data_IF_853850935654
#
_entry.id   IF_853850935654
#
_cell.length_a   1.000
_cell.length_b   1.000
_cell.length_c   1.000
_cell.angle_alpha   90.00
_cell.angle_beta   90.00
_cell.angle_gamma   90.00
#
_symmetry.space_group_name_H-M   'P 1'
#
loop_
_entity.id
_entity.type
_entity.pdbx_description
1 polymer ?
#
# COMPACT_ATOMS: atom_id res chain seq x y z
N UNK A 1 58.23 12.67 13.93
CA UNK A 1 57.27 11.60 13.00
C UNK A 1 55.69 11.84 13.47
N UNK A 2 55.39 13.00 11.56
CA UNK A 2 53.43 12.62 12.42
C UNK A 2 53.26 11.23 11.59
N UNK A 3 52.23 11.19 12.99
CA UNK A 3 51.35 9.52 13.05
C UNK A 3 50.20 10.16 12.28
N UNK A 4 50.29 9.88 10.84
CA UNK A 4 48.82 10.32 10.47
C UNK A 4 47.65 8.70 10.74
N UNK A 5 47.41 9.39 11.21
CA UNK A 5 46.04 7.83 11.71
C UNK A 5 45.00 7.82 10.84
N UNK A 6 45.49 6.75 10.18
CA UNK A 6 44.55 6.15 9.15
C UNK A 6 42.86 6.12 9.78
N UNK A 7 42.17 7.35 9.28
CA UNK A 7 40.97 7.61 9.09
C UNK A 7 40.40 6.28 8.68
N UNK A 8 39.88 5.04 9.19
CA UNK A 8 38.55 4.19 8.87
C UNK A 8 37.79 4.44 8.41
N UNK A 9 37.19 4.53 6.86
CA UNK A 9 36.18 5.07 6.15
C UNK A 9 34.87 4.26 6.87
N UNK A 10 34.32 4.22 7.71
CA UNK A 10 33.48 3.88 8.28
C UNK A 10 32.06 4.20 7.23
N UNK A 11 31.52 3.42 6.76
CA UNK A 11 30.07 4.04 6.18
C UNK A 11 29.04 4.41 6.88
N UNK A 12 28.28 5.38 6.85
CA UNK A 12 27.23 6.10 8.11
C UNK A 12 25.79 5.01 7.72
N UNK A 13 25.40 5.30 8.43
CA UNK A 13 23.85 3.94 8.51
C UNK A 13 22.66 4.94 9.33
N UNK A 14 21.52 5.24 8.30
CA UNK A 14 20.59 5.92 9.15
C UNK A 14 19.82 5.13 9.59
N UNK A 15 19.18 5.12 11.21
CA UNK A 15 18.56 3.51 11.76
C UNK A 15 17.67 4.43 12.65
N UNK A 16 16.03 3.70 12.76
CA UNK A 16 15.66 4.44 13.90
C UNK A 16 15.86 4.35 15.13
N UNK A 17 15.81 4.79 16.24
CA UNK A 17 16.29 5.24 17.52
C UNK A 17 15.50 4.90 18.54
N UNK A 18 15.81 4.16 19.08
CA UNK A 18 15.08 3.04 20.86
C UNK A 18 16.05 4.12 21.41
N UNK A 19 14.42 3.16 22.58
CA UNK A 19 14.77 4.53 24.06
C UNK A 19 16.21 4.49 24.47
N UNK A 20 16.24 3.07 24.56
CA UNK A 20 17.23 2.65 25.20
C UNK A 20 18.99 3.08 24.56
N UNK A 21 18.57 4.33 23.66
CA UNK A 21 19.46 4.98 23.26
C UNK A 21 19.60 6.23 23.21
N UNK A 22 18.71 6.98 24.02
CA UNK A 22 18.23 8.04 24.64
C UNK A 22 19.43 8.87 25.09
N UNK A 23 20.53 8.49 25.86
CA UNK A 23 21.59 9.06 26.42
C UNK A 23 22.13 9.67 25.59
N UNK A 24 22.43 9.04 24.31
CA UNK A 24 23.21 9.72 23.12
C UNK A 24 22.84 10.76 22.37
N UNK A 25 21.57 11.03 22.39
CA UNK A 25 20.96 12.24 21.69
C UNK A 25 20.81 13.77 22.77
N UNK A 26 21.40 13.04 23.97
CA UNK A 26 21.10 14.30 25.23
C UNK A 26 22.72 15.40 24.43
N UNK A 27 23.87 14.91 24.08
CA UNK A 27 25.62 15.76 23.85
C UNK A 27 24.57 16.52 22.44
N UNK A 28 24.08 16.02 21.75
CA UNK A 28 23.96 16.27 20.23
C UNK A 28 22.18 17.69 19.94
N UNK A 29 21.64 17.09 21.10
CA UNK A 29 20.70 18.48 21.23
C UNK A 29 21.82 20.02 21.80
N UNK A 30 21.77 19.50 23.08
CA UNK A 30 22.93 20.41 23.47
C UNK A 30 23.75 21.49 22.97
N UNK A 31 24.77 20.53 21.90
CA UNK A 31 25.32 20.94 20.83
C UNK A 31 24.52 22.22 19.65
N UNK A 32 23.51 21.52 19.26
CA UNK A 32 22.51 21.85 18.18
C UNK A 32 21.83 23.41 18.97
N UNK A 33 20.64 23.25 19.88
CA UNK A 33 20.04 23.98 20.46
C UNK A 33 20.05 24.92 21.64
N UNK A 34 19.54 25.81 21.90
CA UNK A 34 20.37 26.63 22.68
C UNK A 34 19.03 27.07 23.62
N UNK A 35 18.20 26.43 23.31
CA UNK A 35 16.16 27.46 24.13
C UNK A 35 16.29 25.92 25.53
N UNK A 36 16.70 25.26 25.51
CA UNK A 36 16.73 24.27 26.81
C UNK A 36 18.04 23.81 27.19
N UNK A 37 18.83 23.96 27.97
CA UNK A 37 20.06 23.74 28.51
C UNK A 37 20.22 22.36 30.05
N UNK A 38 19.03 22.62 30.55
CA UNK A 38 19.08 21.48 31.74
C UNK A 38 19.11 20.00 30.53
N UNK A 39 20.35 19.29 30.93
CA UNK A 39 20.16 17.51 30.54
C UNK A 39 19.20 16.67 31.00
N UNK A 40 17.81 16.91 31.97
CA UNK A 40 17.29 16.04 32.35
C UNK A 40 15.88 16.67 31.86
N UNK A 41 15.45 17.92 31.52
CA UNK A 41 14.29 18.41 30.47
C UNK A 41 14.50 17.56 29.32
N UNK A 42 16.30 17.99 28.55
CA UNK A 42 16.30 17.28 27.28
C UNK A 42 16.15 16.13 26.84
N UNK A 43 16.32 15.31 28.15
CA UNK A 43 16.06 14.01 28.13
C UNK A 43 14.83 13.51 28.39
N UNK A 44 13.88 14.02 29.25
CA UNK A 44 12.79 13.88 29.18
C UNK A 44 11.76 14.24 27.74
N UNK A 45 12.46 15.40 27.35
CA UNK A 45 11.73 15.99 25.81
C UNK A 45 12.16 15.03 24.71
N UNK A 46 13.38 14.12 24.70
CA UNK A 46 13.57 13.26 23.56
C UNK A 46 12.65 12.02 24.04
N UNK A 47 12.48 11.25 25.33
CA UNK A 47 11.95 10.24 25.60
C UNK A 47 10.39 9.97 25.32
N UNK A 48 9.76 11.28 25.36
CA UNK A 48 8.31 11.83 24.96
C UNK A 48 8.53 11.78 23.58
N UNK A 49 9.48 12.49 22.52
CA UNK A 49 9.54 12.20 21.15
C UNK A 49 9.72 10.57 20.64
N UNK A 50 10.40 9.95 21.24
CA UNK A 50 10.52 8.89 20.95
C UNK A 50 9.29 7.97 21.72
N UNK A 51 8.60 7.85 22.67
CA UNK A 51 7.20 6.91 22.97
C UNK A 51 6.12 7.47 21.63
N UNK A 52 5.91 8.67 21.58
CA UNK A 52 5.09 8.55 20.64
C UNK A 52 5.09 8.19 18.98
N UNK A 53 5.54 7.12 19.37
CA UNK A 53 5.77 6.16 17.59
C UNK A 53 4.14 5.74 18.00
N UNK A 54 3.31 5.40 16.82
CA UNK A 54 3.72 5.98 15.52
C UNK A 54 3.75 7.29 15.05
N UNK A 55 2.89 8.28 15.67
CA UNK A 55 2.80 9.61 15.51
C UNK A 55 4.28 10.45 15.45
N UNK A 56 5.05 10.02 16.01
CA UNK A 56 6.39 10.78 15.78
C UNK A 56 7.62 9.18 15.44
N UNK A 57 8.62 9.73 14.81
CA UNK A 57 9.54 9.03 14.45
C UNK A 57 10.52 9.56 14.32
N UNK A 58 11.15 9.12 15.29
CA UNK A 58 13.13 9.48 15.39
C UNK A 58 14.33 8.86 15.17
N UNK A 59 15.24 8.89 14.05
CA UNK A 59 16.07 8.38 13.22
C UNK A 59 17.72 8.93 13.80
N UNK A 60 18.72 8.45 14.07
CA UNK A 60 19.47 8.72 13.97
C UNK A 60 20.58 8.37 13.07
N UNK A 61 21.68 9.21 12.55
CA UNK A 61 22.81 8.66 11.85
C UNK A 61 23.88 7.97 12.61
N UNK A 62 24.60 7.22 12.03
CA UNK A 62 25.61 6.03 12.96
C UNK A 62 26.88 6.19 12.21
N UNK A 63 27.93 6.60 12.75
CA UNK A 63 29.42 5.64 11.87
C UNK A 63 29.82 4.71 13.31
N UNK A 64 29.90 3.52 12.74
CA UNK A 64 29.79 2.54 13.54
C UNK A 64 29.25 2.46 15.07
N UNK A 65 29.33 2.69 16.23
CA UNK A 65 28.15 2.88 17.09
C UNK A 65 28.24 4.35 17.81
N UNK A 66 29.14 5.20 17.05
CA UNK A 66 28.69 6.73 17.25
C UNK A 66 27.29 7.43 16.86
N UNK A 67 26.48 7.89 17.44
CA UNK A 67 25.69 8.63 17.05
C UNK A 67 26.34 9.94 16.24
N UNK A 68 26.13 10.31 15.57
CA UNK A 68 26.31 11.56 14.74
C UNK A 68 25.67 12.95 15.12
N UNK A 69 23.95 12.56 14.63
CA UNK A 69 22.57 13.16 14.53
C UNK A 69 21.97 12.96 14.48
N UNK A 70 20.86 13.32 14.48
CA UNK A 70 19.54 12.74 14.69
C UNK A 70 18.28 13.54 13.94
N UNK A 71 16.99 13.05 13.93
CA UNK A 71 15.78 14.15 13.08
C UNK A 71 15.02 13.32 14.06
N UNK A 72 13.82 14.47 14.40
CA UNK A 72 12.62 13.86 14.76
C UNK A 72 10.93 14.60 13.47
N UNK A 73 11.07 13.47 12.90
CA UNK A 73 9.02 13.66 12.08
C UNK A 73 8.24 13.40 12.88
N UNK A 74 6.95 14.52 12.84
CA UNK A 74 5.62 14.36 13.33
C UNK A 74 5.14 14.29 12.32
N UNK A 75 3.69 13.30 12.23
CA UNK A 75 2.55 13.29 11.51
C UNK A 75 1.40 14.04 12.32
N UNK A 76 1.31 15.25 11.51
CA UNK A 76 -0.01 16.22 11.57
C UNK A 76 -1.39 15.46 10.74
N UNK A 77 -2.50 16.05 11.92
CA UNK A 77 -3.87 15.86 11.41
C UNK A 77 -4.24 13.88 11.82
N UNK A 78 -3.75 13.93 11.92
CA UNK A 78 -4.17 12.09 12.51
C UNK A 78 -3.98 11.30 11.47
N UNK A 79 -3.97 9.91 11.75
CA UNK A 79 -3.74 8.83 10.32
C UNK A 79 -4.60 9.30 9.49
N UNK A 80 -4.18 10.11 8.35
CA UNK A 80 -5.37 10.26 7.35
C UNK A 80 -4.41 9.43 5.83
N UNK A 81 -5.19 9.23 4.86
CA UNK A 81 -4.86 8.48 3.63
C UNK A 81 -3.56 8.92 2.76
N UNK A 82 -4.23 10.94 3.05
CA UNK A 82 -3.03 11.91 2.83
C UNK A 82 -2.37 12.71 3.94
N UNK A 83 -1.22 11.68 4.43
CA UNK A 83 -0.92 12.33 5.67
C UNK A 83 0.40 13.73 5.23
N UNK A 84 0.31 14.26 6.14
CA UNK A 84 0.94 15.61 6.27
C UNK A 84 2.08 15.22 7.18
N UNK A 85 3.81 15.58 7.22
CA UNK A 85 4.53 15.25 8.09
C UNK A 85 5.48 16.59 8.61
N UNK A 86 5.58 16.39 9.74
CA UNK A 86 6.41 18.04 10.17
C UNK A 86 7.93 16.99 10.46
N UNK A 87 8.64 18.26 9.84
CA UNK A 87 10.36 18.10 10.19
C UNK A 87 10.53 18.83 11.18
N UNK A 88 10.57 18.21 12.33
CA UNK A 88 10.15 19.15 14.13
C UNK A 88 11.34 19.38 14.33
N UNK A 89 12.28 18.51 14.17
CA UNK A 89 13.88 18.19 14.96
C UNK A 89 14.74 17.71 13.63
N UNK A 90 16.43 18.64 13.30
CA UNK A 90 17.06 17.93 12.96
C UNK A 90 18.13 18.20 13.52
N UNK A 91 19.20 18.04 14.45
CA UNK A 91 20.26 18.20 14.46
C UNK A 91 21.68 17.14 14.34
N UNK A 92 22.73 17.90 14.01
CA UNK A 92 24.05 16.87 13.96
C UNK A 92 25.37 17.51 14.96
N UNK A 93 26.29 16.77 14.93
CA UNK A 93 27.10 17.54 16.56
C UNK A 93 28.06 18.32 15.10
N UNK A 94 28.33 19.71 15.77
CA UNK A 94 29.17 20.84 15.16
C UNK A 94 30.29 20.18 14.24
N UNK A 95 30.96 19.31 14.49
CA UNK A 95 32.16 18.76 13.84
C UNK A 95 31.50 17.68 12.84
N UNK A 96 30.63 17.57 12.63
CA UNK A 96 30.17 16.95 11.41
C UNK A 96 29.22 17.80 10.51
N UNK A 97 28.86 18.94 10.91
CA UNK A 97 28.13 19.29 9.66
C UNK A 97 28.79 19.54 8.38
N UNK A 98 27.87 20.23 7.72
CA UNK A 98 28.87 19.97 6.18
C UNK A 98 28.98 19.31 5.35
N UNK A 99 28.71 18.15 5.80
CA UNK A 99 29.52 16.75 5.14
C UNK A 99 28.54 16.21 4.68
N UNK A 100 27.58 16.78 4.67
CA UNK A 100 26.72 16.03 3.54
C UNK A 100 25.85 14.92 4.64
N UNK A 101 25.66 15.43 5.81
CA UNK A 101 25.81 14.50 7.14
C UNK A 101 23.98 14.63 7.17
N UNK A 102 23.66 16.14 7.36
CA UNK A 102 21.82 16.30 7.21
C UNK A 102 20.69 15.93 6.36
N UNK A 103 21.38 16.06 4.62
CA UNK A 103 20.80 15.87 3.56
C UNK A 103 20.60 13.86 3.77
N UNK A 104 21.60 13.25 4.44
CA UNK A 104 21.67 11.96 4.08
C UNK A 104 20.26 11.64 5.26
N UNK A 105 20.20 12.14 6.42
CA UNK A 105 19.41 12.01 8.02
C UNK A 105 18.22 12.36 6.61
N UNK A 106 17.99 13.41 5.97
CA UNK A 106 16.56 13.27 5.74
C UNK A 106 15.90 12.61 4.51
N UNK A 107 16.76 12.21 4.03
CA UNK A 107 16.69 11.50 2.53
C UNK A 107 16.30 9.77 3.16
N UNK A 108 17.09 9.45 3.67
CA UNK A 108 17.10 8.01 4.16
C UNK A 108 15.91 8.09 5.17
N UNK A 109 15.69 8.96 6.61
CA UNK A 109 14.38 8.76 7.28
C UNK A 109 13.39 9.01 6.36
N UNK A 110 13.02 10.11 5.66
CA UNK A 110 11.78 9.75 4.38
C UNK A 110 11.56 9.22 4.22
N UNK A 111 12.47 8.29 3.07
CA UNK A 111 12.49 7.20 2.94
C UNK A 111 11.63 6.01 3.67
N UNK A 112 11.74 5.83 4.71
CA UNK A 112 11.54 4.61 5.62
C UNK A 112 10.18 5.35 6.04
N UNK A 113 9.79 6.55 6.69
CA UNK A 113 8.21 7.50 6.34
C UNK A 113 7.45 7.12 5.17
N UNK A 114 8.02 7.20 4.11
CA UNK A 114 7.17 6.64 2.72
C UNK A 114 6.91 5.23 2.77
N UNK A 115 7.60 4.50 3.22
CA UNK A 115 7.26 2.69 3.78
C UNK A 115 6.69 2.55 4.38
N UNK A 116 6.81 3.55 5.71
CA UNK A 116 5.63 3.28 6.92
C UNK A 116 4.27 3.89 6.38
N UNK A 117 4.02 4.97 5.58
CA UNK A 117 2.68 5.46 5.31
C UNK A 117 1.94 4.26 4.57
N UNK A 118 2.94 3.73 3.36
CA UNK A 118 2.57 2.81 2.19
C UNK A 118 1.98 1.56 3.35
N UNK A 119 2.60 0.99 4.37
CA UNK A 119 2.02 -0.41 4.90
C UNK A 119 0.94 -0.27 5.31
N UNK A 120 0.27 1.21 5.48
CA UNK A 120 -1.09 1.16 6.28
C UNK A 120 -2.29 2.16 5.16
N UNK A 121 -1.86 1.97 4.01
CA UNK A 121 -2.20 2.45 3.16
C UNK A 121 -2.57 3.87 2.79
N UNK A 122 -1.71 4.81 3.45
CA UNK A 122 -1.86 6.22 3.15
C UNK A 122 -0.01 6.82 1.92
N UNK A 123 -0.66 7.94 1.67
CA UNK A 123 0.78 8.70 0.73
C UNK A 123 1.30 9.47 1.70
N UNK A 124 2.48 10.02 1.32
CA UNK A 124 2.50 11.64 1.50
C UNK A 124 2.30 12.41 0.76
N UNK A 125 1.62 13.54 1.76
CA UNK A 125 0.98 14.55 0.83
C UNK A 125 1.61 15.83 0.52
N UNK A 126 2.67 16.22 1.58
CA UNK A 126 3.37 17.22 2.28
C UNK A 126 3.94 16.93 3.30
N UNK A 127 5.59 18.04 3.55
CA UNK A 127 6.71 18.32 4.41
C UNK A 127 6.11 19.39 5.17
N UNK A 128 5.81 19.68 6.01
CA UNK A 128 6.51 21.13 6.60
C UNK A 128 7.36 20.84 7.54
N UNK A 129 8.03 22.43 7.36
CA UNK A 129 9.38 22.83 8.43
C UNK A 129 9.11 24.16 8.99
N UNK A 130 9.63 24.65 9.93
CA UNK A 130 9.78 25.79 10.71
C UNK A 130 11.05 26.01 11.36
N UNK A 131 11.79 26.88 10.88
CA UNK A 131 13.10 27.30 11.51
C UNK A 131 13.17 29.29 11.56
N UNK A 132 13.96 29.52 11.94
CA UNK A 132 14.35 30.99 11.81
C UNK A 132 14.56 31.27 10.91
N UNK A 133 14.23 33.08 10.50
CA UNK A 133 14.47 33.36 9.46
C UNK A 133 16.12 33.28 8.98
N UNK A 134 16.74 33.71 10.17
CA UNK A 134 18.14 34.02 9.79
C UNK A 134 19.27 32.44 9.86
N UNK A 135 18.07 31.34 10.12
CA UNK A 135 18.55 30.02 9.98
C UNK A 135 19.20 29.87 8.69
N UNK A 136 20.63 28.94 9.09
CA UNK A 136 21.11 28.40 7.34
C UNK A 136 20.58 27.34 7.01
N UNK A 137 19.69 26.34 8.42
CA UNK A 137 18.93 25.59 7.49
C UNK A 137 18.17 25.48 6.57
N UNK A 138 17.59 26.70 6.57
CA UNK A 138 16.63 26.86 5.29
C UNK A 138 16.95 26.40 4.04
N UNK A 139 18.09 26.54 3.95
CA UNK A 139 18.77 26.09 2.44
C UNK A 139 18.76 24.51 2.39
N UNK A 140 19.30 24.17 3.35
CA UNK A 140 19.00 22.66 3.09
C UNK A 140 17.56 21.89 3.28
N UNK A 141 16.71 22.93 3.82
CA UNK A 141 15.15 22.09 3.35
C UNK A 141 14.64 22.39 2.05
N UNK A 142 14.79 23.71 1.46
CA UNK A 142 15.06 24.14 -0.28
C UNK A 142 15.38 22.93 -0.82
N UNK A 143 16.69 22.25 -0.67
CA UNK A 143 17.44 21.39 -1.45
C UNK A 143 17.61 20.46 -1.51
N UNK A 144 16.76 19.94 -0.46
CA UNK A 144 16.79 18.53 0.02
C UNK A 144 15.31 18.00 -0.21
N UNK A 145 14.34 18.77 0.12
CA UNK A 145 12.57 18.54 0.29
C UNK A 145 12.03 19.29 -1.02
N UNK A 146 13.39 20.37 -1.42
CA UNK A 146 12.16 21.37 -2.61
C UNK A 146 11.15 22.36 -1.68
N UNK A 147 11.26 22.50 -0.52
CA UNK A 147 10.59 23.40 0.24
C UNK A 147 10.38 24.52 0.03
N UNK A 148 9.53 25.24 0.00
CA UNK A 148 9.22 26.96 -0.12
C UNK A 148 8.83 27.30 0.65
N UNK A 149 9.02 28.61 0.87
CA UNK A 149 8.75 29.68 1.91
C UNK A 149 7.07 29.56 1.89
N UNK A 150 6.03 30.05 2.79
CA UNK A 150 5.21 30.22 2.25
C UNK A 150 4.55 31.21 3.34
N UNK A 151 5.17 31.41 4.56
CA UNK A 151 5.23 32.58 5.27
C UNK A 151 5.84 32.76 6.32
N UNK A 152 5.90 34.10 7.20
CA UNK A 152 6.68 34.47 8.53
C UNK A 152 5.87 34.10 9.62
N UNK A 153 6.05 34.12 10.55
CA UNK A 153 4.96 34.04 12.15
C UNK A 153 6.23 35.02 12.36
N UNK A 154 6.00 36.15 13.14
CA UNK A 154 6.59 37.11 14.05
C UNK A 154 6.73 36.85 15.11
N UNK A 155 7.81 37.09 16.29
CA UNK A 155 8.34 36.73 17.46
C UNK A 155 7.36 35.52 17.84
N UNK A 156 7.66 34.22 17.12
CA UNK A 156 7.48 32.96 16.84
C UNK A 156 8.32 32.03 18.49
N UNK A 157 9.20 32.70 18.45
CA UNK A 157 10.04 32.31 19.35
C UNK A 157 11.14 33.07 19.99
N UNK A 158 12.50 32.67 19.71
CA UNK A 158 13.58 34.17 19.97
C UNK A 158 13.57 34.90 18.68
N UNK A 159 12.72 35.49 18.56
CA UNK A 159 12.27 36.09 17.10
C UNK A 159 11.31 35.22 16.00
N UNK A 160 11.49 36.00 14.57
CA UNK A 160 10.73 35.30 14.11
C UNK A 160 10.91 33.94 12.99
N UNK A 161 10.10 33.37 12.55
CA UNK A 161 10.15 31.93 11.70
C UNK A 161 9.37 31.87 10.87
N UNK A 162 9.66 31.31 10.07
CA UNK A 162 9.32 31.09 8.63
C UNK A 162 8.93 29.82 8.48
N UNK A 163 7.64 29.85 8.10
CA UNK A 163 7.21 27.96 7.62
C UNK A 163 7.44 27.66 6.20
N UNK A 164 8.30 26.62 6.09
CA UNK A 164 8.78 26.29 4.58
C UNK A 164 7.84 25.20 4.42
N UNK A 165 7.05 24.80 3.02
CA UNK A 165 6.32 23.65 2.71
C UNK A 165 6.78 23.15 1.38
N UNK A 166 6.99 21.11 1.55
CA UNK A 166 7.69 20.93 0.27
C UNK A 166 6.05 19.97 0.10
N UNK A 167 5.59 20.21 -0.81
CA UNK A 167 4.25 19.35 -1.73
C UNK A 167 5.18 18.48 -2.46
N UNK A 168 4.40 17.11 -2.03
CA UNK A 168 4.94 16.18 -2.67
C UNK A 168 3.67 16.20 -3.88
N UNK A 169 4.05 16.59 -5.39
CA UNK A 169 3.13 16.42 -6.50
C UNK A 169 3.19 14.81 -6.98
N UNK A 170 1.75 14.42 -6.68
CA UNK A 170 1.70 12.88 -7.35
C UNK A 170 1.97 12.71 -8.28
N UNK A 171 1.68 14.05 -9.86
CA UNK A 171 2.13 13.56 -11.14
C UNK A 171 3.28 13.72 -11.32
N UNK A 172 4.54 14.45 -10.77
CA UNK A 172 5.60 14.50 -11.55
C UNK A 172 6.90 14.56 -10.78
N UNK A 173 7.83 13.23 -10.58
CA UNK A 173 8.68 13.06 -9.98
C UNK A 173 9.63 12.54 -10.71
N UNK A 174 10.48 12.91 -11.16
CA UNK A 174 12.12 12.24 -11.46
C UNK A 174 11.88 11.22 -10.57
N UNK A 175 11.66 10.19 -10.90
CA UNK A 175 11.77 8.88 -10.01
C UNK A 175 12.84 8.66 -9.88
N UNK A 176 14.08 8.21 -8.51
CA UNK A 176 15.22 7.57 -8.64
C UNK A 176 15.35 6.55 -9.49
N UNK A 177 16.33 6.20 -9.80
CA UNK A 177 16.65 4.85 -10.39
C UNK A 177 16.34 3.57 -9.55
N UNK A 178 16.23 3.61 -8.18
CA UNK A 178 15.93 2.90 -7.28
C UNK A 178 14.59 2.84 -6.67
N UNK A 179 13.81 4.08 -6.94
CA UNK A 179 12.31 3.80 -7.12
C UNK A 179 11.66 3.01 -8.44
N UNK A 180 12.13 3.50 -9.56
CA UNK A 180 11.65 2.81 -10.52
C UNK A 180 12.28 1.40 -10.58
N UNK A 181 13.47 0.84 -9.90
CA UNK A 181 13.69 -0.75 -9.81
C UNK A 181 12.59 -1.01 -8.99
N UNK A 182 12.06 -0.38 -8.12
CA UNK A 182 11.34 -0.79 -7.00
C UNK A 182 9.70 -1.00 -7.39
N UNK A 183 9.34 -0.14 -8.41
CA UNK A 183 8.22 -0.63 -8.65
C UNK A 183 8.21 -1.52 -10.27
N UNK A 184 9.57 -1.44 -10.45
CA UNK A 184 9.52 -2.58 -11.66
C UNK A 184 9.50 -3.85 -11.18
N UNK A 185 10.01 -4.07 -9.72
CA UNK A 185 9.67 -5.59 -8.90
C UNK A 185 8.35 -5.72 -8.51
N UNK A 186 7.66 -4.86 -8.31
CA UNK A 186 5.90 -4.59 -7.79
C UNK A 186 5.28 -4.99 -8.91
N UNK A 187 5.71 -4.27 -9.77
CA UNK A 187 4.86 -4.92 -11.56
C UNK A 187 4.77 -6.61 -11.71
N UNK A 188 5.81 -6.81 -11.60
CA UNK A 188 6.42 -8.25 -11.68
C UNK A 188 5.65 -9.16 -10.97
N UNK A 189 6.20 -8.67 -9.43
CA UNK A 189 5.04 -9.20 -8.76
C UNK A 189 3.68 -9.06 -8.72
N UNK A 190 3.31 -7.95 -9.54
CA UNK A 190 1.18 -8.09 -9.73
C UNK A 190 1.26 -9.25 -11.01
N UNK A 191 1.99 -9.04 -12.02
CA UNK A 191 2.22 -10.32 -13.19
C UNK A 191 1.98 -11.33 -13.01
N UNK A 192 3.02 -11.92 -11.65
CA UNK A 192 2.76 -13.29 -11.68
C UNK A 192 1.89 -13.84 -10.85
N UNK A 193 1.37 -12.65 -9.91
CA UNK A 193 0.10 -12.83 -9.22
C UNK A 193 -1.41 -12.93 -10.14
N UNK A 194 -1.01 -12.56 -10.96
CA UNK A 194 -2.01 -12.44 -11.80
C UNK A 194 -2.40 -13.22 -12.49
N UNK A 195 -1.55 -13.69 -13.32
CA UNK A 195 -1.26 -15.31 -14.00
C UNK A 195 -1.31 -16.37 -13.32
N UNK A 196 -1.23 -16.41 -12.12
CA UNK A 196 -1.20 -17.38 -11.43
C UNK A 196 -3.27 -17.75 -10.99
N UNK A 197 -3.64 -16.35 -10.54
CA UNK A 197 -4.86 -16.93 -10.58
C UNK A 197 -5.81 -16.94 -12.15
N UNK A 198 -5.35 -16.77 -13.16
CA UNK A 198 -5.69 -16.68 -14.58
C UNK A 198 -5.71 -18.34 -14.80
N UNK A 199 -5.10 -19.23 -14.02
CA UNK A 199 -5.15 -20.85 -14.19
C UNK A 199 -5.83 -21.47 -12.73
N UNK A 200 -6.10 -20.61 -12.02
CA UNK A 200 -6.58 -21.07 -10.58
C UNK A 200 -8.26 -20.73 -10.45
N UNK A 201 -8.61 -19.87 -11.00
CA UNK A 201 -10.32 -19.35 -11.24
C UNK A 201 -10.76 -20.51 -12.91
N UNK A 202 -10.41 -20.95 -13.52
CA UNK A 202 -10.67 -22.50 -14.77
C UNK A 202 -10.99 -23.41 -13.72
N UNK A 203 -9.52 -23.41 -12.94
CA UNK A 203 -9.84 -25.04 -11.79
C UNK A 203 -11.03 -24.98 -10.56
N UNK A 204 -11.07 -24.33 -10.18
CA UNK A 204 -12.33 -24.01 -9.37
C UNK A 204 -13.60 -24.13 -10.28
N UNK A 205 -14.04 -23.32 -11.55
CA UNK A 205 -15.08 -23.65 -12.11
C UNK A 205 -15.21 -25.23 -12.11
N UNK A 206 -14.00 -25.56 -12.95
CA UNK A 206 -13.92 -27.02 -13.03
C UNK A 206 -14.62 -27.96 -12.21
N UNK A 207 -14.35 -27.57 -10.55
CA UNK A 207 -14.74 -28.33 -9.29
C UNK A 207 -16.05 -27.90 -8.71
N UNK A 208 -16.50 -26.98 -9.24
CA UNK A 208 -17.76 -26.76 -9.16
C UNK A 208 -18.35 -27.06 -9.93
N UNK A 209 -18.05 -27.47 -11.29
CA UNK A 209 -18.70 -28.14 -12.34
C UNK A 209 -18.70 -30.27 -11.51
N UNK A 210 -17.87 -30.83 -11.31
CA UNK A 210 -17.52 -31.81 -10.52
C UNK A 210 -18.63 -31.96 -9.59
N UNK A 211 -18.57 -30.87 -8.25
CA UNK A 211 -19.22 -30.98 -7.44
C UNK A 211 -21.01 -30.99 -7.64
N UNK A 212 -21.28 -30.09 -8.62
CA UNK A 212 -22.49 -30.39 -8.87
C UNK A 212 -22.97 -31.69 -9.64
N UNK A 213 -21.84 -31.83 -10.23
CA UNK A 213 -22.23 -33.35 -11.22
C UNK A 213 -22.44 -34.42 -10.09
N UNK A 214 -21.54 -34.64 -8.95
CA UNK A 214 -21.61 -36.05 -8.25
C UNK A 214 -22.91 -35.07 -6.96
N UNK A 215 -23.17 -33.88 -6.29
CA UNK A 215 -24.56 -33.39 -5.47
C UNK A 215 -25.97 -34.18 -6.77
N UNK A 216 -26.04 -34.38 -8.20
CA UNK A 216 -26.97 -33.78 -8.87
C UNK A 216 -26.93 -35.88 -8.76
N UNK A 217 -25.91 -36.40 -9.29
CA UNK A 217 -26.04 -38.08 -8.90
C UNK A 217 -26.84 -38.49 -7.76
N UNK A 218 -25.90 -37.98 -6.65
CA UNK A 218 -26.81 -38.74 -5.37
C UNK A 218 -27.88 -38.48 -4.93
N UNK A 219 -28.57 -36.69 -5.79
CA UNK A 219 -29.93 -36.58 -5.27
C UNK A 219 -30.91 -37.83 -5.84
N UNK A 220 -30.58 -38.03 -7.50
CA UNK A 220 -31.45 -38.77 -8.08
C UNK A 220 -31.26 -40.62 -7.89
N UNK A 221 -29.92 -40.78 -7.07
CA UNK A 221 -29.45 -42.10 -6.53
C UNK A 221 -30.73 -41.76 -5.11
N UNK A 222 -30.57 -41.10 -3.96
CA UNK A 222 -31.52 -40.84 -2.96
C UNK A 222 -33.13 -41.09 -3.27
N UNK A 223 -33.27 -40.37 -4.32
CA UNK A 223 -34.78 -40.40 -4.92
C UNK A 223 -35.19 -42.33 -5.33
N UNK A 224 -34.33 -42.55 -6.15
CA UNK A 224 -34.42 -43.90 -7.00
C UNK A 224 -34.61 -44.83 -5.76
N UNK A 225 -33.73 -44.40 -4.31
CA UNK A 225 -33.81 -45.55 -3.61
C UNK A 225 -34.72 -45.61 -2.57
N UNK A 226 -35.15 -44.63 -2.28
CA UNK A 226 -36.49 -44.13 -1.27
C UNK A 226 -37.86 -43.77 -1.84
N UNK A 227 -38.26 -44.29 -2.26
CA UNK A 227 -39.15 -44.15 -3.56
C UNK A 227 -40.00 -45.24 -2.76
N UNK A 228 -39.65 -46.47 -2.31
CA UNK A 228 -40.50 -47.25 -1.53
C UNK A 228 -40.27 -47.11 0.13
N UNK A 229 -39.85 -46.22 0.11
CA UNK A 229 -40.02 -45.62 1.87
C UNK A 229 -40.94 -44.88 2.24
N UNK A 230 -41.09 -44.48 3.31
CA UNK A 230 -42.37 -43.52 4.06
C UNK A 230 -41.73 -42.24 3.07
N UNK A 231 -42.92 -41.21 2.39
CA UNK A 231 -42.73 -40.03 1.80
C UNK A 231 -41.26 -38.95 3.01
N UNK A 232 -41.92 -39.23 4.53
CA UNK A 232 -40.79 -38.13 5.11
C UNK A 232 -39.36 -38.65 4.83
N UNK A 233 -39.14 -39.52 5.03
CA UNK A 233 -37.53 -40.30 4.96
C UNK A 233 -37.19 -39.87 3.57
N UNK A 234 -38.28 -39.43 2.65
CA UNK A 234 -37.40 -39.02 0.91
C UNK A 234 -37.11 -37.84 1.11
N UNK A 235 -37.82 -37.03 1.62
CA UNK A 235 -38.24 -35.80 2.09
C UNK A 235 -36.95 -35.17 3.04
N UNK A 236 -36.65 -36.04 4.19
CA UNK A 236 -35.48 -35.16 4.96
C UNK A 236 -34.39 -35.78 4.48
N UNK A 237 -34.34 -36.90 3.48
CA UNK A 237 -32.83 -37.14 2.91
C UNK A 237 -32.46 -36.04 1.62
N UNK A 238 -33.59 -35.71 1.15
CA UNK A 238 -33.75 -34.75 0.16
C UNK A 238 -33.23 -33.62 0.54
N UNK A 239 -34.09 -32.91 1.75
CA UNK A 239 -33.56 -31.96 2.38
C UNK A 239 -32.18 -31.74 2.57
N UNK A 240 -31.87 -32.62 3.41
CA UNK A 240 -30.18 -33.10 3.58
C UNK A 240 -29.31 -32.35 2.85
N UNK A 241 -29.57 -33.30 1.64
CA UNK A 241 -28.61 -32.94 0.55
C UNK A 241 -28.80 -31.81 -0.58
N UNK A 242 -29.82 -31.23 -0.32
CA UNK A 242 -30.37 -30.32 -1.02
C UNK A 242 -29.55 -28.73 0.03
N UNK A 243 -29.27 -28.96 1.16
CA UNK A 243 -28.88 -27.72 1.81
C UNK A 243 -27.38 -28.08 1.51
N UNK A 244 -26.94 -29.07 2.22
CA UNK A 244 -25.51 -29.32 2.02
C UNK A 244 -24.78 -29.02 0.39
N UNK A 245 -25.41 -29.43 -0.41
CA UNK A 245 -25.15 -29.29 -1.75
C UNK A 245 -25.22 -27.36 -1.90
N UNK A 246 -26.27 -27.29 -1.40
CA UNK A 246 -26.18 -25.79 -1.69
C UNK A 246 -25.38 -24.87 -0.51
N UNK A 247 -24.48 -25.45 0.79
CA UNK A 247 -23.76 -24.65 1.19
C UNK A 247 -22.15 -25.15 0.70
N UNK A 248 -21.93 -26.03 -0.22
CA UNK A 248 -21.00 -26.31 -0.92
C UNK A 248 -20.57 -25.51 -2.41
N UNK A 249 -21.83 -25.07 -2.95
CA UNK A 249 -21.92 -24.50 -4.04
C UNK A 249 -21.81 -23.01 -3.60
N UNK A 250 -22.10 -22.41 -2.63
CA UNK A 250 -22.34 -21.39 -2.28
C UNK A 250 -20.34 -21.23 -1.92
N UNK A 251 -19.92 -21.88 -0.57
CA UNK A 251 -18.62 -21.99 -0.52
C UNK A 251 -17.78 -21.82 -1.92
N UNK A 252 -17.85 -22.37 -2.84
CA UNK A 252 -17.23 -22.00 -3.96
C UNK A 252 -17.52 -20.57 -5.29
N UNK A 253 -18.28 -20.15 -4.91
CA UNK A 253 -19.00 -18.34 -5.55
C UNK A 253 -18.13 -17.89 -4.15
N UNK A 254 -18.01 -18.14 -3.02
CA UNK A 254 -17.33 -16.97 -2.65
C UNK A 254 -16.24 -16.79 -3.10
N UNK A 255 -15.30 -18.62 -2.79
CA UNK A 255 -13.95 -18.36 -3.65
C UNK A 255 -13.60 -17.76 -4.75
N UNK A 256 -14.57 -18.17 -5.53
CA UNK A 256 -14.24 -17.22 -7.38
C UNK A 256 -14.80 -16.03 -7.20
N UNK A 257 -15.52 -15.69 -6.88
CA UNK A 257 -15.84 -14.10 -6.01
C UNK A 257 -14.44 -13.17 -5.33
N UNK A 258 -14.10 -14.25 -4.51
CA UNK A 258 -12.61 -13.49 -3.77
C UNK A 258 -11.67 -13.34 -5.03
N UNK A 259 -10.88 -14.34 -5.89
CA UNK A 259 -10.25 -14.40 -7.00
C UNK A 259 -10.26 -13.44 -8.06
N UNK A 260 -11.34 -13.58 -8.88
CA UNK A 260 -11.92 -12.69 -9.33
C UNK A 260 -11.27 -10.65 -8.71
N UNK A 261 -12.11 -10.61 -7.71
CA UNK A 261 -11.62 -9.21 -6.97
C UNK A 261 -10.18 -9.02 -6.64
N UNK A 262 -9.36 -9.97 -6.17
CA UNK A 262 -7.69 -9.95 -5.73
C UNK A 262 -7.43 -9.52 -7.53
N UNK A 263 -7.53 -10.01 -8.98
CA UNK A 263 -7.09 -10.31 -10.42
C UNK A 263 -7.69 -8.84 -10.83
N UNK A 264 -8.69 -7.92 -10.18
CA UNK A 264 -9.22 -6.80 -10.34
C UNK A 264 -8.69 -5.71 -9.62
N UNK A 265 -8.17 -5.94 -8.46
CA UNK A 265 -7.10 -5.28 -7.65
C UNK A 265 -5.58 -4.83 -8.41
N UNK A 266 -5.22 -6.71 -8.86
CA UNK A 266 -3.69 -6.58 -9.20
C UNK A 266 -3.58 -5.70 -10.44
N UNK A 267 -5.02 -5.78 -11.52
CA UNK A 267 -4.57 -5.74 -12.51
C UNK A 267 -4.45 -3.95 -12.39
N UNK A 268 -5.29 -3.06 -11.95
CA UNK A 268 -5.66 -1.81 -11.50
C UNK A 268 -3.98 -1.11 -10.91
N UNK A 269 -3.31 -2.27 -10.00
CA UNK A 269 -2.16 -1.54 -9.58
C UNK A 269 -1.20 -1.74 -10.39
N UNK A 270 -0.94 -2.74 -11.57
CA UNK A 270 -0.35 -2.86 -12.90
C UNK A 270 -0.05 -1.52 -13.45
N UNK A 271 -1.61 -1.21 -13.65
CA UNK A 271 -1.77 -0.16 -14.64
C UNK A 271 -1.03 1.53 -13.74
N UNK A 272 -1.27 1.26 -12.62
CA UNK A 272 -0.61 2.76 -11.92
C UNK A 272 0.65 2.38 -11.80
N UNK A 273 1.06 1.31 -12.18
CA UNK A 273 2.51 1.24 -12.86
C UNK A 273 2.90 1.72 -13.79
N UNK A 274 2.27 1.13 -14.56
CA UNK A 274 2.94 1.64 -16.08
C UNK A 274 2.34 2.89 -15.84
N UNK A 275 1.61 3.95 -15.63
CA UNK A 275 1.14 5.24 -15.62
C UNK A 275 2.53 5.77 -15.03
N UNK A 276 3.21 5.09 -13.59
CA UNK A 276 4.92 5.87 -12.63
C UNK A 276 5.43 5.64 -13.66
N UNK A 277 5.68 4.94 -14.64
CA UNK A 277 6.80 4.26 -15.02
C UNK A 277 7.09 4.79 -16.65
N UNK A 278 6.06 5.46 -17.08
CA UNK A 278 6.20 5.76 -18.30
C UNK A 278 5.08 7.75 -18.13
N UNK A 279 6.34 8.22 -17.84
CA UNK A 279 5.70 10.32 -18.17
C UNK A 279 5.68 10.06 -19.31
N UNK A 280 4.70 10.75 -19.60
CA UNK A 280 3.61 11.58 -20.74
C UNK A 280 4.44 11.68 -21.58
N UNK A 281 4.47 11.54 -23.40
CA UNK A 281 5.01 11.71 -23.98
C UNK A 281 5.25 13.30 -24.25
N UNK A 282 5.97 13.94 -24.49
CA UNK A 282 6.13 14.73 -24.92
C UNK A 282 6.86 14.38 -26.44
N UNK A 283 5.61 14.08 -27.43
CA UNK A 283 6.06 13.82 -29.24
C UNK A 283 6.40 12.75 -29.12
N UNK A 284 7.60 11.38 -28.06
CA UNK A 284 7.51 10.66 -28.83
C UNK A 284 7.61 9.06 -28.36
N UNK A 285 6.80 8.54 -28.91
CA UNK A 285 7.00 6.94 -29.22
C UNK A 285 7.18 6.42 -28.31
N UNK A 286 7.07 5.54 -27.09
CA UNK A 286 8.04 4.81 -26.12
C UNK A 286 7.53 3.35 -26.52
N UNK A 287 9.14 2.83 -26.83
CA UNK A 287 8.99 1.91 -27.22
C UNK A 287 9.39 0.56 -26.09
N UNK A 288 8.61 1.28 -24.94
CA UNK A 288 9.22 0.24 -24.56
C UNK A 288 7.72 -0.70 -23.19
N UNK A 289 8.41 -1.79 -23.09
CA UNK A 289 7.29 -3.25 -23.06
C UNK A 289 6.50 -2.82 -21.80
N UNK A 290 6.22 -1.75 -21.16
CA UNK A 290 5.15 -1.35 -19.97
C UNK A 290 3.84 -0.74 -20.67
N UNK A 291 3.37 -1.24 -21.23
CA UNK A 291 2.11 -0.64 -22.02
C UNK A 291 0.96 -1.63 -21.92
N UNK A 292 0.96 -2.93 -21.57
CA UNK A 292 0.32 -4.03 -21.63
C UNK A 292 -1.22 -4.11 -21.18
N UNK A 293 -1.14 -2.87 -19.83
CA UNK A 293 -2.76 -2.89 -19.07
C UNK A 293 -3.10 -1.32 -19.49
N UNK A 294 -2.55 -1.06 -20.21
CA UNK A 294 -2.87 0.47 -21.12
C UNK A 294 -3.38 0.51 -21.95
N UNK A 295 -2.95 -0.84 -22.86
CA UNK A 295 -3.73 -0.94 -23.91
C UNK A 295 -4.96 -2.08 -23.86
N UNK A 296 -4.86 -2.83 -22.97
CA UNK A 296 -6.30 -3.98 -23.12
C UNK A 296 -7.10 -3.40 -22.10
N UNK A 297 -6.91 -2.31 -21.11
CA UNK A 297 -8.26 -1.97 -20.26
C UNK A 297 -9.23 -1.19 -21.17
N UNK A 298 -8.69 0.11 -22.23
CA UNK A 298 -9.67 0.75 -22.71
C UNK A 298 -9.98 0.10 -24.25
N UNK A 299 -9.75 -0.95 -24.64
CA UNK A 299 -9.73 -2.06 -26.17
C UNK A 299 -10.79 -2.85 -25.30
N UNK A 300 -11.19 -3.51 -24.40
CA UNK A 300 -11.97 -4.03 -23.25
C UNK A 300 -13.49 -3.68 -23.31
N UNK A 301 -13.19 -1.61 -22.64
CA UNK A 301 -14.41 -1.08 -22.62
C UNK A 301 -14.55 -0.77 -24.08
N UNK A 302 -14.08 -0.30 -24.49
CA UNK A 302 -14.88 -0.18 -26.46
C UNK A 302 -15.17 -1.07 -27.13
N UNK A 303 -14.89 -2.05 -27.45
CA UNK A 303 -15.23 -3.62 -28.14
C UNK A 303 -17.26 -4.16 -27.67
N UNK A 304 -17.37 -3.80 -26.47
CA UNK A 304 -18.60 -4.00 -25.88
C UNK A 304 -19.31 -2.95 -25.76
N UNK A 305 -19.16 -1.76 -25.40
CA UNK A 305 -19.79 -0.89 -25.78
C UNK A 305 -20.24 -0.55 -26.88
N UNK A 306 -19.86 -0.73 -27.94
CA UNK A 306 -20.29 -0.74 -29.53
C UNK A 306 -21.35 -2.39 -29.99
N UNK A 307 -22.13 -2.88 -29.06
CA UNK A 307 -22.06 -4.26 -29.22
C UNK A 307 -23.88 -4.39 -28.37
N UNK A 308 -23.71 -3.13 -27.06
CA UNK A 308 -24.79 -3.35 -26.25
C UNK A 308 -25.52 -2.03 -26.66
N UNK A 309 -26.95 -2.41 -26.88
CA UNK A 309 -27.84 -1.08 -27.23
C UNK A 309 -27.90 0.12 -25.45
N UNK A 310 -27.38 1.52 -25.95
CA UNK A 310 -27.37 2.19 -25.02
C UNK A 310 -28.23 2.36 -23.95
N UNK A 311 -29.63 1.49 -24.61
CA UNK A 311 -30.68 1.83 -23.33
C UNK A 311 -30.80 1.02 -22.01
N UNK A 312 -29.41 -0.05 -22.03
CA UNK A 312 -28.76 -0.91 -21.23
C UNK A 312 -27.69 -0.38 -20.43
N UNK A 313 -27.57 0.29 -21.15
CA UNK A 313 -26.05 1.01 -20.43
C UNK A 313 -26.66 2.05 -18.85
N UNK A 314 -27.54 2.53 -18.64
CA UNK A 314 -27.85 2.97 -17.87
C UNK A 314 -27.43 2.27 -16.18
N UNK A 315 -27.25 0.85 -15.85
CA UNK A 315 -26.76 0.87 -14.82
C UNK A 315 -25.64 -0.52 -14.85
N UNK A 316 -24.83 -0.69 -14.77
CA UNK A 316 -23.35 -1.53 -14.53
C UNK A 316 -22.40 -1.22 -15.30
N UNK A 317 -21.12 -1.83 -14.84
CA UNK A 317 -19.86 -1.85 -15.27
C UNK A 317 -19.28 -2.71 -16.33
N UNK A 318 -18.94 -2.53 -17.27
CA UNK A 318 -18.62 -3.14 -18.22
C UNK A 318 -17.48 -4.31 -17.95
N UNK A 319 -17.64 -5.43 -16.85
CA UNK A 319 -16.85 -6.71 -16.71
C UNK A 319 -16.85 -7.65 -17.48
N UNK A 320 -16.34 -7.72 -18.72
CA UNK A 320 -16.53 -8.57 -19.62
C UNK A 320 -16.06 -10.45 -19.89
N UNK A 321 -15.17 -10.72 -18.32
CA UNK A 321 -14.86 -11.83 -18.77
C UNK A 321 -14.76 -12.09 -17.39
N UNK A 322 -14.31 -11.69 -16.65
CA UNK A 322 -14.63 -12.00 -14.82
C UNK A 322 -16.05 -12.91 -14.12
N UNK A 323 -16.65 -11.99 -14.85
CA UNK A 323 -18.29 -11.97 -14.23
C UNK A 323 -18.49 -12.87 -15.05
N UNK A 324 -18.46 -13.96 -16.05
CA UNK A 324 -18.88 -15.12 -16.66
C UNK A 324 -18.49 -16.27 -15.70
N UNK A 325 -17.75 -16.00 -14.78
CA UNK A 325 -17.05 -17.19 -13.96
C UNK A 325 -18.16 -16.97 -12.97
N UNK A 326 -18.21 -15.63 -11.90
CA UNK A 326 -19.34 -15.43 -11.37
C UNK A 326 -21.02 -16.03 -11.49
N UNK A 327 -21.76 -15.53 -13.41
CA UNK A 327 -22.60 -15.57 -12.94
C UNK A 327 -22.62 -17.12 -13.46
N UNK A 328 -22.09 -18.07 -13.72
CA UNK A 328 -21.56 -19.61 -14.07
C UNK A 328 -21.78 -20.22 -12.37
N UNK A 329 -21.18 -19.64 -11.39
CA UNK A 329 -21.24 -20.28 -10.37
C UNK A 329 -23.11 -20.30 -9.83
N UNK A 330 -23.41 -18.80 -10.11
CA UNK A 330 -24.89 -18.34 -9.83
C UNK A 330 -26.17 -19.45 -10.54
N UNK A 331 -25.54 -19.64 -11.75
CA UNK A 331 -26.30 -20.32 -12.71
C UNK A 331 -26.46 -21.75 -11.61
N UNK A 332 -25.11 -22.50 -11.85
CA UNK A 332 -24.85 -23.68 -11.03
C UNK A 332 -25.95 -23.75 -9.76
N UNK A 333 -25.85 -22.88 -9.36
CA UNK A 333 -26.44 -22.99 -7.92
C UNK A 333 -28.14 -23.09 -7.73
N UNK A 334 -28.46 -21.83 -8.81
CA UNK A 334 -30.40 -21.80 -9.26
C UNK A 334 -30.54 -23.44 -9.99
N UNK A 335 -29.72 -23.82 -10.65
CA UNK A 335 -30.47 -24.87 -11.28
C UNK A 335 -29.90 -25.76 -10.13
N UNK A 336 -29.48 -26.12 -9.00
CA UNK A 336 -29.20 -27.04 -7.94
C UNK A 336 -30.75 -26.78 -7.30
N UNK A 337 -31.22 -25.54 -6.93
CA UNK A 337 -31.76 -25.46 -6.01
C UNK A 337 -33.61 -25.87 -6.63
N UNK A 338 -33.63 -25.50 -8.24
CA UNK A 338 -34.22 -26.26 -8.96
C UNK A 338 -34.50 -27.71 -8.87
N UNK A 339 -33.15 -28.11 -9.25
CA UNK A 339 -33.32 -30.05 -9.23
C UNK A 339 -33.89 -30.22 -8.21
N UNK A 340 -33.54 -30.02 -6.67
CA UNK A 340 -34.22 -29.89 -5.57
C UNK A 340 -35.75 -30.06 -5.41
N UNK A 341 -36.00 -28.90 -5.55
CA UNK A 341 -37.76 -28.56 -5.49
C UNK A 341 -38.26 -29.35 -6.29
N UNK A 342 -37.84 -29.73 -8.10
CA UNK A 342 -38.65 -30.85 -8.70
C UNK A 342 -38.26 -32.02 -7.86
N UNK A 343 -37.03 -32.44 -7.76
CA UNK A 343 -37.04 -33.98 -7.18
C UNK A 343 -37.80 -34.04 -6.15
N UNK A 344 -38.19 -32.99 -5.13
CA UNK A 344 -39.34 -32.83 -4.10
C UNK A 344 -40.65 -32.80 -4.25
N UNK A 345 -40.82 -32.35 -5.11
CA UNK A 345 -42.09 -32.34 -6.14
C UNK A 345 -42.65 -33.57 -7.03
N UNK A 346 -41.84 -33.95 -7.86
CA UNK A 346 -42.57 -34.86 -8.65
C UNK A 346 -41.49 -36.60 -7.92
N UNK A 347 -40.91 -36.36 -6.94
CA UNK A 347 -40.71 -37.74 -6.18
C UNK A 347 -41.63 -38.27 -5.40
N UNK A 348 -42.94 -37.86 -5.36
CA UNK A 348 -44.30 -38.19 -5.01
C UNK A 348 -45.05 -38.75 -6.11
#
# INVERSE_FOLDING_TARGET
MRKTSKVSSQKTAVKQIKETEIDKLVPIYLDAFEGMRDQKLVKQWLRSNIRAFPQKMCFGIWRGDSLLGYIIWAEKGTFRPEAVWDLEQIAVLSKYRRQGIGTKLIRDSLSEIKVHLRKRGAELRLIKVTTGINNESARLYEKVLGAKKECVISDFYNGDEQILIARTNPTNTNLSEDDKALLKLEYQECQAGYNNRDKIVPDELRNVGLVFTFLTGALFFAINILQNEPDWLLWLAAGIIGIFGFLLLFGFLIDIQSNVSCKKVLRQRSAEIEDLLSPAPSGIQPNTVLQIWRKVIPKRKRKWEERVPKSLLRRKSPEGETDYFILAARIAIGLWLLLVIFGAIFGT
#
